data_IF_807239052146
#
_entry.id   IF_807239052146
#
_cell.length_a   1.000
_cell.length_b   1.000
_cell.length_c   1.000
_cell.angle_alpha   90.00
_cell.angle_beta   90.00
_cell.angle_gamma   90.00
#
_symmetry.space_group_name_H-M   'P 1'
#
loop_
_entity.id
_entity.type
_entity.pdbx_description
1 polymer ?
#
# COMPACT_ATOMS: atom_id res chain seq x y z
N UNK A 1 -21.49 -13.92 -1.62
CA UNK A 1 -21.02 -12.97 -3.09
C UNK A 1 -19.41 -13.42 -2.79
N UNK A 2 -18.76 -14.82 -4.02
CA UNK A 2 -17.47 -15.10 -3.68
C UNK A 2 -16.58 -13.96 -4.33
N UNK A 3 -15.58 -13.56 -3.66
CA UNK A 3 -14.69 -13.04 -4.25
C UNK A 3 -13.66 -13.77 -5.99
N UNK A 4 -14.12 -14.59 -6.37
CA UNK A 4 -13.87 -15.61 -7.39
C UNK A 4 -13.73 -14.88 -8.37
N UNK A 5 -12.42 -14.23 -8.90
CA UNK A 5 -11.51 -13.97 -10.11
C UNK A 5 -10.41 -13.06 -10.34
N UNK A 6 -10.06 -12.71 -9.08
CA UNK A 6 -9.17 -11.63 -8.86
C UNK A 6 -7.85 -12.11 -8.34
N UNK A 7 -7.01 -13.25 -9.17
CA UNK A 7 -5.51 -14.05 -8.77
C UNK A 7 -5.00 -12.75 -8.17
N UNK A 8 -3.93 -13.09 -7.40
CA UNK A 8 -2.76 -12.13 -7.12
C UNK A 8 -2.25 -11.90 -8.54
N UNK A 9 -1.74 -10.89 -8.94
CA UNK A 9 -0.83 -10.47 -9.56
C UNK A 9 0.62 -10.89 -9.71
N UNK A 10 1.36 -11.44 -10.57
CA UNK A 10 2.82 -12.37 -11.00
C UNK A 10 3.89 -11.15 -10.67
N UNK A 11 3.37 -9.62 -10.68
CA UNK A 11 4.18 -8.27 -10.79
C UNK A 11 3.93 -7.68 -9.30
N UNK A 12 4.27 -8.01 -8.29
CA UNK A 12 4.22 -7.43 -6.76
C UNK A 12 5.93 -7.52 -6.11
N UNK A 13 5.99 -6.46 -5.12
CA UNK A 13 6.93 -6.93 -4.53
C UNK A 13 8.35 -5.52 -4.78
N UNK A 14 9.67 -5.74 -4.41
CA UNK A 14 10.33 -4.85 -4.76
C UNK A 14 11.78 -5.38 -5.45
N UNK A 15 12.29 -4.51 -6.53
CA UNK A 15 13.18 -4.78 -7.47
C UNK A 15 14.41 -4.45 -7.23
N UNK A 16 15.48 -4.49 -6.45
CA UNK A 16 16.97 -3.65 -6.27
C UNK A 16 16.04 -2.80 -5.25
N UNK A 17 15.75 -1.99 -5.45
CA UNK A 17 15.51 -0.76 -4.19
C UNK A 17 14.33 0.43 -4.20
N UNK A 18 13.50 -0.66 -5.26
CA UNK A 18 12.22 0.45 -5.38
C UNK A 18 11.19 -0.86 -5.58
N UNK A 19 9.95 -0.20 -5.36
CA UNK A 19 8.37 -1.05 -5.75
C UNK A 19 8.88 -0.74 -7.31
N UNK A 20 7.89 -2.33 -7.29
CA UNK A 20 7.72 -2.64 -8.88
C UNK A 20 6.29 -1.11 -9.74
N UNK A 21 6.66 -0.72 -10.87
CA UNK A 21 6.14 -0.07 -11.28
C UNK A 21 4.44 -0.02 -11.58
N UNK A 22 3.68 1.16 -11.30
CA UNK A 22 1.68 0.70 -11.54
C UNK A 22 1.88 0.15 -12.75
N UNK A 23 0.96 -1.05 -12.96
CA UNK A 23 0.41 -1.10 -14.53
C UNK A 23 0.01 0.01 -15.32
N UNK A 24 0.06 -0.20 -16.44
CA UNK A 24 -0.42 1.11 -17.55
C UNK A 24 -2.15 1.28 -17.27
N UNK A 25 -2.66 1.35 -16.21
CA UNK A 25 -4.11 1.72 -15.85
C UNK A 25 -4.52 3.15 -15.25
N UNK A 26 -5.30 3.93 -14.53
CA UNK A 26 -5.64 4.73 -14.09
C UNK A 26 -5.80 4.35 -12.48
N UNK A 27 -6.13 3.02 -11.78
CA UNK A 27 -6.80 2.84 -10.81
C UNK A 27 -5.57 2.02 -10.09
N UNK A 28 -4.49 2.97 -10.42
CA UNK A 28 -2.89 2.57 -9.51
C UNK A 28 -2.69 3.75 -8.81
N UNK A 29 -2.33 4.13 -7.84
CA UNK A 29 -1.70 5.11 -6.88
C UNK A 29 -0.31 4.53 -6.36
N UNK A 30 0.69 5.37 -6.91
CA UNK A 30 2.47 5.10 -6.36
C UNK A 30 3.39 5.64 -6.04
N UNK A 31 3.85 5.96 -5.28
CA UNK A 31 4.60 7.02 -4.68
C UNK A 31 5.98 7.33 -5.14
N UNK A 32 6.31 6.39 -6.39
CA UNK A 32 7.35 6.16 -7.05
C UNK A 32 7.07 6.91 -8.98
N UNK A 33 5.47 7.56 -8.94
CA UNK A 33 4.59 7.83 -9.92
C UNK A 33 4.18 8.86 -9.88
N UNK A 34 4.45 9.67 -8.66
CA UNK A 34 4.02 11.66 -8.77
C UNK A 34 3.02 11.65 -7.34
N UNK A 35 2.97 10.82 -6.73
CA UNK A 35 2.39 10.78 -5.40
C UNK A 35 3.90 11.06 -4.25
N UNK A 36 3.45 11.74 -3.14
CA UNK A 36 4.64 12.05 -2.57
C UNK A 36 4.39 10.57 -1.02
N UNK A 37 5.44 9.96 -1.07
CA UNK A 37 5.48 8.85 -0.45
C UNK A 37 5.68 9.27 1.55
N UNK A 38 5.29 8.45 2.43
CA UNK A 38 5.05 8.92 3.78
C UNK A 38 5.99 9.36 4.45
N UNK A 39 6.33 10.15 5.03
CA UNK A 39 7.49 10.73 5.98
C UNK A 39 7.32 10.17 7.40
N UNK A 40 8.33 9.55 7.46
CA UNK A 40 8.86 8.94 9.47
C UNK A 40 10.03 10.11 9.81
N UNK A 41 9.64 10.07 11.24
CA UNK A 41 11.20 10.48 12.01
C UNK A 41 11.41 9.34 12.79
N UNK A 42 12.62 9.47 13.29
CA UNK A 42 12.87 8.48 14.15
C UNK A 42 13.81 6.88 13.54
N UNK A 43 13.03 5.80 14.43
CA UNK A 43 13.22 4.66 14.34
C UNK A 43 12.37 4.06 13.24
N UNK A 44 13.15 3.27 12.12
CA UNK A 44 12.24 2.28 10.97
C UNK A 44 11.67 0.96 11.24
N UNK A 45 12.48 0.65 12.24
CA UNK A 45 11.72 -0.49 13.37
C UNK A 45 9.76 0.30 13.73
N UNK A 46 10.54 1.14 14.74
CA UNK A 46 8.77 1.89 15.25
C UNK A 46 8.06 2.22 13.75
N UNK A 47 8.56 2.81 12.88
CA UNK A 47 7.43 3.40 12.07
C UNK A 47 7.29 2.32 11.00
N UNK A 48 7.99 1.26 10.85
CA UNK A 48 7.41 -0.31 10.37
C UNK A 48 6.19 -1.00 11.20
N UNK A 49 6.51 -1.36 12.73
CA UNK A 49 5.36 -1.45 13.20
C UNK A 49 4.30 -0.57 13.59
N UNK A 50 4.03 0.23 13.52
CA UNK A 50 3.34 1.51 13.81
C UNK A 50 2.11 1.15 12.13
N UNK A 51 3.27 1.39 11.47
CA UNK A 51 2.15 1.07 9.72
C UNK A 51 1.83 -0.02 10.05
N UNK A 52 2.04 -1.48 10.22
CA UNK A 52 1.30 -2.80 10.43
C UNK A 52 0.46 -2.39 11.49
N UNK A 53 0.84 -1.96 12.71
CA UNK A 53 -0.51 -1.86 13.42
C UNK A 53 -2.03 -0.91 12.78
N UNK A 54 -1.58 0.06 11.94
CA UNK A 54 -2.66 0.68 11.00
C UNK A 54 -3.11 0.15 10.39
N UNK A 55 -2.44 -0.84 9.44
CA UNK A 55 -2.87 -1.71 8.27
C UNK A 55 -4.26 -2.97 9.08
N UNK A 56 -3.43 -3.20 9.78
CA UNK A 56 -4.58 -4.45 10.68
C UNK A 56 -5.81 -4.26 10.97
N UNK A 57 -5.46 -2.83 11.31
CA UNK A 57 -6.92 -2.16 11.88
C UNK A 57 -7.76 -1.42 11.29
N UNK A 58 -6.86 -1.20 9.79
CA UNK A 58 -7.81 -0.99 8.64
C UNK A 58 -9.23 -1.32 7.97
N UNK A 59 -10.06 -0.78 7.91
CA UNK A 59 -11.17 -1.30 7.33
C UNK A 59 -11.20 -2.54 6.07
N UNK A 60 -11.55 -3.62 6.78
CA UNK A 60 -11.38 -4.58 5.21
C UNK A 60 -10.00 -4.96 4.57
N UNK A 61 -9.00 -4.94 5.37
CA UNK A 61 -7.43 -5.15 5.13
C UNK A 61 -7.36 -6.42 5.52
N UNK A 62 -6.31 -7.04 4.88
CA UNK A 62 -5.68 -8.02 4.89
C UNK A 62 -4.29 -8.16 4.84
N UNK A 63 -3.42 -8.58 5.77
CA UNK A 63 -2.08 -8.40 5.88
C UNK A 63 -1.64 -9.88 5.35
N UNK A 64 -1.02 -9.60 3.96
CA UNK A 64 -0.27 -11.14 3.26
C UNK A 64 1.07 -11.38 3.52
N UNK A 65 1.71 -10.32 4.18
CA UNK A 65 2.90 -10.76 3.93
C UNK A 65 3.67 -9.59 4.68
N UNK A 66 5.34 -9.92 5.63
CA UNK A 66 5.67 -8.93 6.03
C UNK A 66 7.07 -9.06 6.11
N UNK A 67 7.97 -8.35 6.15
CA UNK A 67 9.11 -8.84 5.95
C UNK A 67 10.25 -7.12 6.86
N UNK A 68 11.40 -7.21 7.02
CA UNK A 68 11.24 -5.62 8.28
C UNK A 68 11.74 -4.80 7.02
N UNK A 69 11.27 -4.49 6.06
CA UNK A 69 12.15 -3.60 4.91
C UNK A 69 10.22 -3.36 4.12
N UNK A 70 8.92 -4.68 3.84
CA UNK A 70 8.39 -4.71 3.01
C UNK A 70 6.78 -5.20 3.82
N UNK A 71 5.45 -4.74 3.09
CA UNK A 71 4.51 -5.28 3.90
C UNK A 71 4.10 -5.06 2.67
N UNK A 72 3.13 -6.13 2.27
CA UNK A 72 2.02 -6.19 1.30
C UNK A 72 1.01 -6.45 2.23
N UNK A 73 -0.73 -6.34 1.91
CA UNK A 73 -2.06 -5.81 2.00
C UNK A 73 -2.77 -5.86 0.59
N UNK A 74 -4.12 -6.99 1.22
CA UNK A 74 -5.45 -6.72 0.31
C UNK A 74 -6.11 -5.68 0.51
N UNK A 75 -6.82 -5.14 -0.01
CA UNK A 75 -8.01 -4.56 0.09
C UNK A 75 -9.03 -4.65 -0.44
N UNK A 76 -10.04 -4.63 0.37
CA UNK A 76 -11.12 -5.31 -0.12
C UNK A 76 -12.29 -4.09 -0.07
N UNK A 77 -12.73 -3.69 -1.42
CA UNK A 77 -14.02 -2.65 -1.41
C UNK A 77 -15.48 -3.42 -0.73
N UNK A 78 -16.41 -2.04 -0.35
CA UNK A 78 -17.41 -2.42 0.50
C UNK A 78 -18.50 -2.82 -0.27
N UNK A 79 -18.61 -2.37 -1.52
CA UNK A 79 -20.02 -2.56 -2.56
C UNK A 79 -20.03 -3.82 -3.44
N UNK A 80 -18.01 -3.65 -4.48
CA UNK A 80 -18.26 -3.99 -5.61
C UNK A 80 -17.05 -5.89 -5.36
N UNK A 81 -16.94 -5.71 -4.11
CA UNK A 81 -15.72 -6.95 -3.81
C UNK A 81 -14.27 -7.18 -4.83
N UNK A 82 -14.00 -5.64 -5.12
CA UNK A 82 -12.81 -5.38 -5.57
C UNK A 82 -11.97 -5.60 -4.72
N UNK A 83 -10.59 -6.44 -5.51
CA UNK A 83 -9.51 -6.69 -3.91
C UNK A 83 -8.15 -5.33 -5.26
N UNK A 84 -7.49 -4.94 -3.85
CA UNK A 84 -6.57 -3.95 -4.05
C UNK A 84 -5.19 -4.14 -3.62
N UNK A 85 -4.05 -4.38 -4.67
CA UNK A 85 -3.22 -4.88 -3.99
C UNK A 85 -2.36 -3.71 -3.16
N UNK A 86 -2.21 -3.80 -1.80
CA UNK A 86 -1.15 -2.44 -0.95
C UNK A 86 0.23 -2.78 -1.00
N UNK A 87 1.11 -2.26 -1.36
CA UNK A 87 2.64 -2.86 -0.95
C UNK A 87 3.37 -1.27 -0.48
N UNK A 88 3.85 -1.60 -0.10
CA UNK A 88 4.82 -0.59 1.57
C UNK A 88 6.34 -1.21 1.69
N UNK A 89 6.83 0.08 1.23
CA UNK A 89 8.70 -0.56 1.06
C UNK A 89 9.14 0.68 2.20
N UNK A 90 9.76 0.70 2.89
CA UNK A 90 10.93 1.12 4.02
C UNK A 90 12.19 1.02 3.42
N UNK A 91 12.68 1.65 2.23
CA UNK A 91 14.07 1.46 2.54
C UNK A 91 15.14 1.69 3.36
N UNK A 92 15.98 1.36 3.78
CA UNK A 92 17.44 1.76 4.85
C UNK A 92 18.33 2.88 4.09
N UNK A 93 18.15 3.92 5.23
CA UNK A 93 19.11 5.14 5.40
C UNK A 93 18.52 6.19 4.77
N UNK A 94 16.83 5.86 4.25
CA UNK A 94 15.74 6.73 4.27
C UNK A 94 14.78 6.89 5.36
N UNK A 95 14.22 8.17 5.47
CA UNK A 95 13.18 8.22 6.44
C UNK A 95 11.67 8.43 5.56
N UNK A 96 11.45 7.54 4.69
CA UNK A 96 10.16 7.82 3.80
C UNK A 96 9.55 6.19 4.09
N UNK A 97 8.38 6.04 4.00
CA UNK A 97 7.70 4.57 3.54
C UNK A 97 7.02 4.93 1.88
N UNK A 98 7.78 3.99 0.96
CA UNK A 98 7.03 4.21 -0.57
C UNK A 98 6.35 3.42 -0.35
N UNK A 99 5.13 3.57 -1.31
CA UNK A 99 4.29 2.85 -1.37
C UNK A 99 3.81 2.66 -2.97
N UNK A 100 2.37 1.51 -2.76
CA UNK A 100 1.98 1.52 -4.44
C UNK A 100 0.48 0.79 -4.36
N UNK A 101 -0.51 1.10 -4.31
CA UNK A 101 -1.51 0.54 -4.14
C UNK A 101 -2.62 0.23 -5.65
N UNK A 102 -2.71 -1.00 -5.78
CA UNK A 102 -3.29 -0.96 -7.11
C UNK A 102 -4.59 -2.20 -7.09
N UNK A 103 -5.95 -1.49 -7.92
CA UNK A 103 -6.48 -3.16 -8.17
C UNK A 103 -6.24 -3.78 -9.08
N UNK A 104 -6.29 -4.60 -8.86
CA UNK A 104 -6.67 -6.32 -9.72
C UNK A 104 -7.01 -6.53 -10.69
N UNK A 105 -8.04 -5.66 -11.11
CA UNK A 105 -9.17 -5.76 -12.45
C UNK A 105 -9.95 -4.01 -12.26
N UNK A 106 -10.38 -3.82 -13.40
CA UNK A 106 -11.42 -2.43 -13.61
C UNK A 106 -10.33 -1.29 -14.19
N UNK A 107 -11.10 -0.69 -14.62
CA UNK A 107 -10.01 0.24 -15.77
C UNK A 107 -9.91 1.46 -14.49
N UNK A 108 -10.67 2.01 -13.88
CA UNK A 108 -10.66 3.06 -12.79
C UNK A 108 -11.58 3.12 -11.46
N UNK A 109 -10.79 3.44 -10.36
CA UNK A 109 -11.29 2.97 -8.69
C UNK A 109 -11.95 3.99 -8.81
N UNK A 110 -11.86 5.47 -9.17
CA UNK A 110 -12.33 6.60 -9.20
C UNK A 110 -11.30 7.45 -7.99
N UNK A 111 -10.23 6.95 -7.93
CA UNK A 111 -8.65 7.72 -6.90
C UNK A 111 -9.28 6.80 -5.98
N UNK A 112 -10.27 6.16 -5.77
CA UNK A 112 -10.05 5.31 -4.31
C UNK A 112 -8.65 4.51 -3.94
N UNK A 113 -7.59 4.38 -4.64
CA UNK A 113 -6.06 4.08 -4.14
C UNK A 113 -5.86 5.19 -3.73
N UNK A 114 -5.43 6.27 -4.48
CA UNK A 114 -4.81 7.35 -3.94
C UNK A 114 -5.64 8.43 -2.47
N UNK A 115 -7.00 8.07 -2.59
CA UNK A 115 -7.45 8.82 -1.24
C UNK A 115 -7.05 7.88 0.53
N UNK A 116 -7.14 6.61 -0.11
CA UNK A 116 -7.02 5.02 0.78
C UNK A 116 -5.05 5.93 1.32
N UNK A 117 -4.19 5.73 0.35
CA UNK A 117 -3.10 5.83 0.66
C UNK A 117 -3.00 7.35 1.77
N UNK A 118 -3.07 8.05 1.22
CA UNK A 118 -3.46 9.89 1.75
C UNK A 118 -3.99 9.29 3.58
N UNK A 119 -5.25 9.42 3.17
CA UNK A 119 -5.79 8.62 4.71
C UNK A 119 -5.03 7.84 5.64
N UNK A 120 -4.34 6.74 4.94
CA UNK A 120 -3.45 5.27 6.01
C UNK A 120 -1.91 6.76 6.05
N UNK A 121 -1.25 7.40 5.23
CA UNK A 121 -0.32 8.24 5.27
C UNK A 121 -0.17 9.69 6.64
N UNK A 122 -1.30 10.09 6.85
CA UNK A 122 -2.16 11.12 7.95
C UNK A 122 -2.27 10.49 9.24
N UNK A 123 -2.67 9.21 9.24
CA UNK A 123 -3.04 8.68 10.39
C UNK A 123 -1.51 8.10 10.74
N UNK A 124 -0.71 7.34 10.39
CA UNK A 124 1.07 7.13 10.61
C UNK A 124 1.79 8.31 11.02
N UNK A 125 1.34 9.51 9.83
CA UNK A 125 2.14 10.76 10.85
C UNK A 125 1.54 11.29 11.97
N UNK A 126 0.45 11.00 12.21
CA UNK A 126 0.12 11.54 13.38
C UNK A 126 0.42 10.66 14.57
N UNK A 127 0.87 9.08 14.18
CA UNK A 127 0.86 8.44 15.66
C UNK A 127 2.41 8.35 15.34
N UNK A 128 3.42 8.78 14.78
CA UNK A 128 4.84 9.05 15.07
C UNK A 128 4.96 10.12 15.36
N UNK A 129 4.47 11.09 15.59
CA UNK A 129 4.50 12.65 16.36
C UNK A 129 4.90 12.09 18.07
#
# INVERSE_FOLDING_TARGET
MIAHRAPRPDRLGVAGSKLLPCPDKPNCASSLEGLEPFPHSGDRGAAHATLLGILKTWPRTEVIQTTDDYIHVEFRSRVFSFIDDGEFYLPEGESVIHYRSAARMGHSDLGANASRMSDIGSTLVEKLK
#
